data_IF_794806734337
#
_entry.id   IF_794806734337
#
_cell.length_a   1.000
_cell.length_b   1.000
_cell.length_c   1.000
_cell.angle_alpha   90.00
_cell.angle_beta   90.00
_cell.angle_gamma   90.00
#
_symmetry.space_group_name_H-M   'P 1'
#
loop_
_entity.id
_entity.type
_entity.pdbx_description
1 polymer ?
#
# COMPACT_ATOMS: atom_id res chain seq x y z
N UNK A 1 100.50 92.85 -192.02
CA UNK A 1 101.23 91.95 -192.39
C UNK A 1 102.44 91.43 -191.65
N UNK A 2 103.13 90.36 -191.06
CA UNK A 2 102.32 89.37 -190.77
C UNK A 2 103.89 88.45 -190.20
N UNK A 3 103.58 87.52 -189.40
CA UNK A 3 105.13 86.11 -188.74
C UNK A 3 106.14 86.76 -188.17
N UNK A 4 106.64 85.61 -188.09
CA UNK A 4 106.69 84.53 -187.43
C UNK A 4 107.14 83.73 -186.08
N UNK A 5 107.06 82.52 -186.03
CA UNK A 5 107.45 81.62 -184.65
C UNK A 5 108.64 80.92 -184.20
N UNK A 6 108.98 81.04 -183.05
CA UNK A 6 110.02 79.86 -182.50
C UNK A 6 110.11 80.10 -181.14
N UNK A 7 110.80 79.21 -179.80
CA UNK A 7 110.07 78.64 -179.19
C UNK A 7 110.95 78.72 -177.61
N UNK A 8 110.49 77.48 -176.78
CA UNK A 8 110.05 77.63 -175.39
C UNK A 8 111.00 76.95 -174.39
N UNK A 9 112.26 76.93 -173.75
CA UNK A 9 113.11 76.88 -172.68
C UNK A 9 113.24 77.51 -171.94
N UNK A 10 112.97 79.07 -171.80
CA UNK A 10 114.02 79.62 -170.75
C UNK A 10 113.72 80.57 -169.70
N UNK A 11 112.07 80.06 -168.98
CA UNK A 11 111.44 80.95 -167.88
C UNK A 11 111.14 79.75 -166.33
N UNK A 12 112.02 78.70 -166.75
CA UNK A 12 111.76 77.85 -165.62
C UNK A 12 112.86 77.66 -164.36
N UNK A 13 114.15 78.72 -164.72
CA UNK A 13 115.08 78.63 -163.56
C UNK A 13 114.84 79.27 -163.07
N UNK A 14 114.13 80.54 -162.33
CA UNK A 14 114.64 81.15 -161.70
C UNK A 14 113.34 81.66 -160.42
N UNK A 15 112.42 80.10 -160.75
CA UNK A 15 111.09 80.33 -159.31
C UNK A 15 111.78 79.17 -158.90
N UNK A 16 112.71 78.34 -158.85
CA UNK A 16 113.15 77.14 -157.64
C UNK A 16 114.13 77.78 -156.71
N UNK A 17 114.84 78.34 -156.98
CA UNK A 17 115.64 79.27 -155.53
C UNK A 17 115.14 79.65 -154.63
N UNK A 18 114.13 81.17 -155.21
CA UNK A 18 113.44 81.79 -153.99
C UNK A 18 112.31 80.61 -153.14
N UNK A 19 112.21 79.57 -153.07
CA UNK A 19 111.52 78.46 -152.37
C UNK A 19 112.82 77.96 -150.96
N UNK A 20 113.43 77.60 -151.66
CA UNK A 20 114.54 77.10 -150.63
C UNK A 20 115.29 77.86 -149.33
N UNK A 21 115.54 79.12 -149.46
CA UNK A 21 115.38 80.07 -148.77
C UNK A 21 114.85 80.14 -147.58
N UNK A 22 113.26 80.50 -147.81
CA UNK A 22 112.33 80.58 -146.48
C UNK A 22 112.09 79.09 -145.79
N UNK A 23 112.72 78.41 -146.39
CA UNK A 23 112.86 76.59 -145.61
C UNK A 23 113.45 76.66 -144.43
N UNK A 24 115.04 77.24 -144.76
CA UNK A 24 115.80 77.62 -143.95
C UNK A 24 115.83 78.09 -142.20
N UNK A 25 115.08 79.20 -143.03
CA UNK A 25 114.54 80.44 -141.53
C UNK A 25 113.65 80.02 -141.05
N UNK A 26 112.84 79.34 -140.65
CA UNK A 26 111.79 78.49 -139.92
C UNK A 26 112.28 77.02 -139.25
N UNK A 27 113.53 76.54 -140.08
CA UNK A 27 114.00 75.44 -139.36
C UNK A 27 114.76 76.07 -138.26
N UNK A 28 115.63 77.63 -138.47
CA UNK A 28 116.45 78.28 -136.86
C UNK A 28 115.43 78.70 -135.86
N UNK A 29 114.24 79.32 -136.18
CA UNK A 29 113.59 79.45 -134.86
C UNK A 29 113.08 78.32 -134.30
N UNK A 30 112.61 77.21 -134.87
CA UNK A 30 112.12 76.22 -134.16
C UNK A 30 113.03 75.35 -133.06
N UNK A 31 114.44 75.72 -133.50
CA UNK A 31 115.63 75.49 -132.52
C UNK A 31 115.81 75.94 -131.25
N UNK A 32 115.58 77.43 -131.27
CA UNK A 32 115.53 78.50 -130.32
C UNK A 32 114.29 78.12 -129.02
N UNK A 33 113.19 77.53 -129.54
CA UNK A 33 112.12 77.46 -128.77
C UNK A 33 112.05 76.40 -128.25
N UNK A 34 112.98 75.15 -128.67
CA UNK A 34 112.91 74.04 -127.71
C UNK A 34 113.80 74.20 -126.51
N UNK A 35 115.04 75.31 -126.90
CA UNK A 35 115.92 75.22 -126.02
C UNK A 35 115.32 76.00 -124.38
N UNK A 36 114.20 76.97 -124.87
CA UNK A 36 114.19 77.79 -123.75
C UNK A 36 113.04 77.10 -122.80
N UNK A 37 111.98 75.70 -123.26
CA UNK A 37 110.98 75.15 -122.79
C UNK A 37 111.71 74.67 -122.15
N UNK A 38 113.12 73.72 -122.75
CA UNK A 38 114.18 73.06 -121.53
C UNK A 38 114.47 73.60 -120.28
N UNK A 39 115.13 74.59 -120.40
CA UNK A 39 115.66 75.43 -119.26
C UNK A 39 114.31 75.48 -118.31
N UNK A 40 113.51 76.21 -118.46
CA UNK A 40 112.47 76.82 -118.02
C UNK A 40 112.06 75.72 -117.21
N UNK A 41 111.97 74.50 -117.40
CA UNK A 41 111.94 73.07 -116.58
C UNK A 41 112.53 72.82 -115.48
N UNK A 42 113.56 72.45 -115.96
CA UNK A 42 114.95 72.91 -114.55
C UNK A 42 114.67 73.40 -113.55
N UNK A 43 114.62 74.98 -113.69
CA UNK A 43 114.38 75.66 -112.42
C UNK A 43 113.40 75.70 -111.32
N UNK A 44 111.79 75.34 -112.16
CA UNK A 44 110.75 75.12 -111.13
C UNK A 44 111.00 73.69 -110.19
N UNK A 45 111.47 72.84 -111.14
CA UNK A 45 111.76 71.51 -109.94
C UNK A 45 112.67 71.66 -108.70
N UNK A 46 113.72 72.54 -108.93
CA UNK A 46 114.57 72.35 -108.10
C UNK A 46 114.03 73.77 -107.15
N UNK A 47 113.27 74.71 -106.87
CA UNK A 47 112.49 75.51 -106.51
C UNK A 47 112.12 74.61 -105.10
N UNK A 48 110.96 73.70 -105.43
CA UNK A 48 110.32 72.85 -104.77
C UNK A 48 111.14 71.84 -104.12
N UNK A 49 112.51 71.22 -104.30
CA UNK A 49 113.30 70.80 -103.35
C UNK A 49 113.92 71.20 -102.33
N UNK A 50 114.24 72.87 -103.04
CA UNK A 50 114.43 73.78 -101.55
C UNK A 50 114.02 73.93 -100.29
N UNK A 51 112.56 74.27 -100.90
CA UNK A 51 111.37 74.49 -99.94
C UNK A 51 111.15 73.37 -98.59
N UNK A 52 110.88 72.23 -99.10
CA UNK A 52 110.85 70.98 -98.19
C UNK A 52 111.98 70.77 -97.42
N UNK A 53 113.21 70.81 -98.39
CA UNK A 53 114.40 70.18 -97.28
C UNK A 53 114.62 71.79 -96.29
N UNK A 54 113.58 72.98 -96.55
CA UNK A 54 114.10 74.12 -95.60
C UNK A 54 112.99 73.74 -94.24
N UNK A 55 111.97 73.27 -94.70
CA UNK A 55 110.77 72.55 -93.66
C UNK A 55 111.47 71.68 -92.95
N UNK A 56 111.85 70.77 -93.39
CA UNK A 56 112.48 69.26 -92.63
C UNK A 56 113.80 69.96 -91.70
N UNK A 57 114.54 70.84 -92.03
CA UNK A 57 115.80 71.65 -91.34
C UNK A 57 115.22 72.63 -90.38
N UNK A 58 114.03 72.87 -90.15
CA UNK A 58 113.49 73.70 -89.55
C UNK A 58 113.32 73.37 -87.86
N UNK A 59 114.05 73.99 -87.00
CA UNK A 59 114.10 73.59 -85.36
C UNK A 59 112.76 73.57 -85.04
N UNK A 60 111.63 74.00 -85.52
CA UNK A 60 110.52 74.03 -84.96
C UNK A 60 109.83 72.54 -85.50
N UNK A 61 110.12 72.04 -86.31
CA UNK A 61 109.82 70.11 -86.72
C UNK A 61 110.54 69.43 -85.08
N UNK A 62 111.67 69.68 -85.09
CA UNK A 62 112.25 68.91 -84.33
C UNK A 62 111.66 68.38 -83.01
N UNK A 63 111.47 70.05 -82.39
CA UNK A 63 110.76 69.88 -81.12
C UNK A 63 109.37 69.76 -80.66
N UNK A 64 108.30 69.64 -81.68
CA UNK A 64 107.44 69.12 -81.94
C UNK A 64 107.05 67.45 -81.34
N UNK A 65 107.93 66.80 -82.59
CA UNK A 65 107.85 65.44 -82.58
C UNK A 65 108.83 65.03 -80.95
N UNK A 66 110.19 65.73 -80.40
CA UNK A 66 110.27 65.42 -79.23
C UNK A 66 109.04 65.66 -77.73
N UNK A 67 108.66 66.59 -78.08
CA UNK A 67 107.27 66.86 -77.42
C UNK A 67 106.10 65.67 -77.72
N UNK A 68 105.52 65.37 -78.17
CA UNK A 68 104.87 63.85 -78.82
C UNK A 68 105.23 62.94 -78.32
N UNK A 69 106.45 62.48 -78.33
CA UNK A 69 107.38 61.14 -77.85
C UNK A 69 107.66 61.12 -76.36
N UNK A 70 107.25 62.65 -75.91
CA UNK A 70 107.59 62.45 -74.11
C UNK A 70 106.25 62.30 -73.28
N UNK A 71 104.88 62.47 -74.26
CA UNK A 71 103.85 62.28 -74.04
C UNK A 71 102.88 61.19 -74.18
N UNK A 72 103.96 60.41 -75.26
CA UNK A 72 103.44 59.40 -75.26
C UNK A 72 104.08 58.22 -74.49
N UNK A 73 104.96 58.36 -73.87
CA UNK A 73 105.93 57.96 -72.81
C UNK A 73 105.22 57.73 -71.49
N UNK A 74 104.56 58.95 -71.14
CA UNK A 74 103.73 59.15 -69.64
C UNK A 74 102.92 58.10 -70.06
N UNK A 75 101.87 58.08 -71.38
CA UNK A 75 100.61 57.13 -71.31
C UNK A 75 101.31 55.46 -71.37
N UNK A 76 101.98 55.32 -71.98
CA UNK A 76 102.55 53.99 -71.88
C UNK A 76 103.05 53.73 -70.04
N UNK A 77 103.42 54.38 -69.70
CA UNK A 77 103.40 54.50 -68.11
C UNK A 77 102.38 53.81 -67.54
N UNK A 78 101.47 54.50 -67.52
CA UNK A 78 100.17 54.72 -66.71
C UNK A 78 99.31 53.40 -67.49
N UNK A 79 99.39 53.15 -68.51
CA UNK A 79 98.70 51.92 -69.31
C UNK A 79 99.22 50.65 -68.53
N UNK A 80 100.56 50.41 -68.41
CA UNK A 80 101.67 49.75 -67.23
C UNK A 80 100.95 49.31 -65.97
N UNK A 81 100.88 50.50 -65.56
CA UNK A 81 100.20 50.63 -64.06
C UNK A 81 98.81 50.28 -63.75
N UNK A 82 98.25 50.17 -64.88
CA UNK A 82 96.64 49.72 -64.63
C UNK A 82 96.48 48.51 -65.38
N UNK A 83 97.43 48.37 -66.01
CA UNK A 83 97.44 46.70 -66.38
C UNK A 83 98.02 46.08 -65.05
N UNK A 84 98.78 45.56 -65.24
CA UNK A 84 99.22 45.27 -63.08
C UNK A 84 98.00 45.56 -61.92
N UNK A 85 97.52 46.33 -62.37
CA UNK A 85 96.07 46.91 -60.96
C UNK A 85 95.52 45.92 -61.40
N UNK A 86 95.07 45.45 -63.05
CA UNK A 86 93.94 44.54 -63.50
C UNK A 86 94.28 42.99 -63.04
N UNK A 87 95.41 42.65 -63.46
CA UNK A 87 96.26 41.44 -63.08
C UNK A 87 96.31 40.92 -61.19
N UNK A 88 96.16 41.77 -60.82
CA UNK A 88 96.19 41.65 -59.13
C UNK A 88 94.58 41.50 -59.05
N UNK A 89 93.72 42.31 -59.69
CA UNK A 89 92.18 41.86 -59.68
C UNK A 89 91.79 40.43 -60.21
N UNK A 90 92.74 40.09 -61.45
CA UNK A 90 92.06 38.66 -61.46
C UNK A 90 92.49 37.58 -60.70
N UNK A 91 93.80 37.55 -60.62
CA UNK A 91 94.58 37.01 -59.27
C UNK A 91 93.12 36.63 -58.29
N UNK A 92 93.36 37.59 -57.40
CA UNK A 92 92.06 37.84 -56.54
C UNK A 92 90.58 37.10 -56.95
N UNK A 93 90.02 37.62 -58.21
CA UNK A 93 88.86 36.72 -58.55
C UNK A 93 88.60 35.66 -59.06
N UNK A 94 90.17 34.77 -59.59
CA UNK A 94 90.31 33.48 -59.82
C UNK A 94 90.50 32.84 -58.58
N UNK A 95 90.77 32.73 -57.65
CA UNK A 95 91.63 32.77 -55.70
C UNK A 95 89.90 32.66 -55.58
N UNK A 96 88.73 33.26 -55.29
CA UNK A 96 87.75 33.71 -54.40
C UNK A 96 87.10 32.33 -55.58
N UNK A 97 87.25 32.52 -56.72
CA UNK A 97 86.10 31.84 -57.66
C UNK A 97 86.61 30.07 -57.27
N UNK A 98 88.04 29.59 -56.78
CA UNK A 98 88.88 28.77 -56.69
C UNK A 98 87.73 27.94 -55.25
N UNK A 99 87.67 29.17 -54.41
CA UNK A 99 87.31 28.69 -53.30
C UNK A 99 86.34 28.67 -53.28
N UNK A 100 85.01 29.74 -53.76
CA UNK A 100 83.55 29.07 -53.68
C UNK A 100 83.24 27.34 -54.43
N UNK A 101 84.13 27.34 -55.52
CA UNK A 101 83.90 25.81 -56.16
C UNK A 101 84.71 24.67 -55.19
N UNK A 102 85.29 25.03 -54.16
CA UNK A 102 85.71 23.83 -53.44
C UNK A 102 84.54 24.13 -52.23
N UNK A 103 83.61 24.88 -51.83
CA UNK A 103 82.52 25.01 -51.00
C UNK A 103 81.57 24.86 -51.50
N UNK A 104 81.43 24.42 -52.99
CA UNK A 104 80.24 23.75 -53.23
C UNK A 104 80.26 21.94 -53.49
N UNK A 105 81.40 22.22 -53.79
CA UNK A 105 81.72 20.36 -53.63
C UNK A 105 81.76 19.89 -52.59
N UNK A 106 82.19 20.17 -51.11
CA UNK A 106 81.96 19.89 -49.65
C UNK A 106 80.70 20.19 -49.46
N UNK A 107 79.69 21.08 -49.86
CA UNK A 107 78.37 20.84 -50.10
C UNK A 107 77.67 20.08 -50.66
N UNK A 108 78.00 19.55 -52.07
CA UNK A 108 77.48 18.48 -52.67
C UNK A 108 77.71 16.81 -51.79
N UNK A 109 79.10 17.13 -51.50
CA UNK A 109 79.19 15.40 -50.77
C UNK A 109 78.59 15.40 -49.36
N UNK A 110 78.37 16.61 -48.85
CA UNK A 110 77.83 16.40 -47.23
C UNK A 110 76.35 16.18 -47.87
N UNK A 111 75.54 16.70 -48.73
CA UNK A 111 73.78 16.53 -49.22
C UNK A 111 73.95 14.96 -49.83
N UNK A 112 74.58 14.35 -50.49
CA UNK A 112 75.17 12.91 -50.99
C UNK A 112 75.75 11.78 -49.66
N UNK A 113 76.14 12.40 -48.86
CA UNK A 113 76.37 11.64 -47.40
C UNK A 113 75.11 11.72 -46.73
N UNK A 114 74.25 12.37 -46.43
CA UNK A 114 72.98 13.06 -46.10
C UNK A 114 72.02 11.59 -46.62
N UNK A 115 71.77 12.23 -48.13
CA UNK A 115 71.10 11.33 -49.14
C UNK A 115 71.06 9.58 -48.70
N UNK A 116 72.60 8.80 -48.36
CA UNK A 116 73.00 7.92 -48.13
C UNK A 116 72.33 7.18 -47.05
N UNK A 117 72.81 7.88 -46.36
CA UNK A 117 71.94 7.75 -44.54
C UNK A 117 70.52 8.09 -44.84
N UNK A 118 69.71 8.21 -45.89
CA UNK A 118 68.06 8.83 -45.93
C UNK A 118 67.70 7.43 -46.61
N UNK A 119 68.89 7.19 -47.79
CA UNK A 119 68.58 5.16 -47.92
C UNK A 119 68.66 4.17 -47.04
N UNK A 120 69.54 4.25 -46.88
CA UNK A 120 69.84 3.13 -46.00
C UNK A 120 68.76 2.94 -44.50
N UNK A 121 68.40 4.14 -43.71
CA UNK A 121 67.15 4.78 -42.95
C UNK A 121 65.94 3.87 -43.58
N UNK A 122 65.37 4.12 -44.94
CA UNK A 122 64.32 4.11 -45.70
C UNK A 122 64.48 2.55 -45.77
N UNK A 123 66.11 1.96 -46.05
CA UNK A 123 65.89 0.51 -46.16
C UNK A 123 65.67 -0.31 -44.70
N UNK A 124 66.38 0.31 -43.92
CA UNK A 124 65.66 -0.06 -42.62
C UNK A 124 64.15 -0.48 -42.27
N UNK A 125 63.49 0.65 -42.17
CA UNK A 125 62.03 1.24 -42.14
C UNK A 125 61.62 -0.22 -42.87
N UNK A 126 62.17 -0.40 -44.03
CA UNK A 126 61.12 -1.42 -45.42
C UNK A 126 61.47 -2.92 -44.71
N UNK A 127 62.54 -3.36 -44.38
CA UNK A 127 63.13 -4.59 -43.64
C UNK A 127 62.48 -4.91 -42.63
N UNK A 128 62.09 -3.99 -41.90
CA UNK A 128 61.36 -4.18 -40.39
C UNK A 128 59.67 -4.34 -40.64
N UNK A 129 59.53 -3.77 -41.72
CA UNK A 129 58.22 -3.44 -42.34
C UNK A 129 58.01 -4.91 -42.69
N UNK A 130 58.73 -5.34 -43.71
CA UNK A 130 58.30 -6.96 -44.19
C UNK A 130 58.69 -7.80 -43.45
N UNK A 131 59.52 -8.03 -42.12
CA UNK A 131 59.84 -8.83 -40.85
C UNK A 131 58.63 -8.84 -39.99
N UNK A 132 58.08 -7.66 -39.47
CA UNK A 132 56.59 -7.68 -38.96
C UNK A 132 55.20 -8.31 -39.90
N UNK A 133 55.57 -8.27 -41.41
CA UNK A 133 54.46 -9.24 -42.45
C UNK A 133 54.65 -10.78 -42.48
N UNK A 134 55.80 -10.48 -42.05
CA UNK A 134 56.15 -12.11 -41.67
C UNK A 134 55.47 -12.76 -40.70
N UNK A 135 55.93 -11.82 -39.52
CA UNK A 135 55.22 -12.60 -38.48
C UNK A 135 53.98 -12.87 -38.28
N UNK A 136 53.25 -11.67 -38.52
CA UNK A 136 52.11 -12.08 -38.94
C UNK A 136 51.70 -13.14 -39.56
N UNK A 137 51.59 -12.99 -40.67
CA UNK A 137 51.65 -13.96 -41.80
C UNK A 137 52.12 -15.55 -41.35
N UNK A 138 53.05 -16.13 -40.46
CA UNK A 138 53.53 -17.00 -39.83
C UNK A 138 52.26 -17.56 -38.38
N UNK A 139 52.18 -15.98 -38.05
CA UNK A 139 50.82 -16.81 -36.93
C UNK A 139 49.72 -16.69 -37.50
N UNK A 140 49.06 -16.11 -38.48
CA UNK A 140 47.90 -16.47 -38.91
C UNK A 140 48.51 -18.56 -39.69
N UNK A 141 49.05 -18.35 -40.23
CA UNK A 141 49.42 -19.25 -41.41
C UNK A 141 48.96 -20.78 -39.59
N UNK A 142 50.09 -20.65 -38.35
CA UNK A 142 50.02 -21.17 -37.37
C UNK A 142 48.08 -21.55 -37.21
N UNK A 143 47.71 -20.45 -37.07
CA UNK A 143 45.90 -20.12 -36.31
C UNK A 143 45.03 -21.33 -37.17
N UNK A 144 45.36 -20.71 -38.36
CA UNK A 144 44.76 -21.49 -39.84
C UNK A 144 45.07 -23.22 -39.78
N UNK A 145 46.57 -23.22 -39.73
CA UNK A 145 46.81 -24.91 -39.31
C UNK A 145 46.05 -25.53 -38.25
N UNK A 146 46.10 -24.58 -37.00
CA UNK A 146 45.64 -25.05 -35.64
C UNK A 146 44.43 -25.47 -35.98
N UNK A 147 43.10 -24.66 -36.45
CA UNK A 147 41.76 -24.49 -36.67
C UNK A 147 41.43 -25.71 -37.96
N UNK A 148 42.53 -26.02 -38.36
CA UNK A 148 42.08 -26.97 -39.63
C UNK A 148 42.65 -28.36 -39.52
N UNK A 149 43.40 -28.74 -38.79
CA UNK A 149 44.42 -29.52 -37.92
C UNK A 149 42.44 -30.90 -37.78
N UNK A 150 42.79 -31.79 -37.86
CA UNK A 150 41.69 -32.76 -37.53
C UNK A 150 41.42 -33.30 -36.16
N UNK A 151 42.97 -33.42 -36.09
CA UNK A 151 43.39 -33.69 -35.20
C UNK A 151 43.37 -33.51 -33.45
N UNK A 152 43.76 -32.31 -33.92
CA UNK A 152 43.22 -31.26 -32.61
C UNK A 152 41.94 -30.60 -32.64
N UNK A 153 40.90 -30.93 -33.80
CA UNK A 153 39.66 -30.45 -33.37
C UNK A 153 38.61 -32.05 -32.66
N UNK A 154 39.10 -33.22 -33.20
CA UNK A 154 38.95 -34.14 -32.35
C UNK A 154 39.57 -34.62 -30.79
N UNK A 155 40.63 -33.60 -30.43
CA UNK A 155 40.61 -33.34 -29.18
C UNK A 155 39.91 -32.17 -28.07
N UNK A 156 39.78 -31.29 -28.81
CA UNK A 156 39.37 -29.75 -28.48
C UNK A 156 37.88 -30.45 -27.68
N UNK A 157 37.22 -31.45 -29.33
CA UNK A 157 35.93 -31.72 -29.25
C UNK A 157 35.74 -32.98 -27.99
N UNK A 158 36.89 -33.83 -27.75
CA UNK A 158 36.66 -34.84 -27.00
C UNK A 158 36.97 -33.93 -25.39
N UNK A 159 37.69 -32.82 -25.47
CA UNK A 159 37.86 -32.37 -24.04
C UNK A 159 36.66 -31.34 -23.75
N UNK A 160 35.48 -31.01 -24.58
CA UNK A 160 34.29 -30.48 -24.50
C UNK A 160 33.36 -31.18 -24.34
N UNK A 161 33.35 -32.77 -24.67
CA UNK A 161 32.49 -33.69 -24.08
C UNK A 161 32.78 -34.10 -22.96
N UNK A 162 34.13 -34.02 -22.24
CA UNK A 162 34.47 -34.78 -20.83
C UNK A 162 34.03 -33.19 -20.10
N UNK A 163 33.95 -31.90 -20.50
CA UNK A 163 33.86 -31.11 -19.68
C UNK A 163 32.28 -31.04 -19.59
N UNK A 164 31.40 -31.50 -20.72
CA UNK A 164 29.78 -31.73 -20.47
C UNK A 164 29.28 -32.89 -19.75
N UNK A 165 30.57 -34.01 -19.83
CA UNK A 165 29.60 -35.30 -19.02
C UNK A 165 30.17 -35.04 -17.74
N UNK A 166 31.26 -33.99 -16.94
CA UNK A 166 31.34 -33.53 -16.07
C UNK A 166 30.68 -32.65 -15.03
N UNK A 167 30.51 -31.53 -16.03
CA UNK A 167 28.91 -30.56 -15.59
C UNK A 167 27.79 -31.48 -15.28
N UNK A 168 27.34 -32.48 -16.17
CA UNK A 168 25.67 -33.07 -15.92
C UNK A 168 26.35 -34.06 -14.99
N UNK A 169 27.75 -34.62 -14.29
CA UNK A 169 27.48 -35.29 -13.31
C UNK A 169 27.66 -34.49 -12.22
N UNK A 170 28.27 -33.50 -12.08
CA UNK A 170 27.98 -32.38 -11.04
C UNK A 170 25.99 -31.90 -10.67
N UNK A 171 25.33 -31.54 -11.75
CA UNK A 171 24.08 -30.99 -11.81
C UNK A 171 23.31 -32.33 -11.32
N UNK A 172 24.17 -33.55 -11.52
CA UNK A 172 23.12 -34.60 -11.12
C UNK A 172 23.26 -35.15 -9.45
N UNK A 173 24.24 -34.55 -8.98
CA UNK A 173 25.06 -34.79 -7.99
C UNK A 173 23.95 -33.91 -6.96
N UNK A 174 23.96 -32.61 -7.33
CA UNK A 174 23.06 -31.17 -7.09
C UNK A 174 21.78 -31.49 -6.77
N UNK A 175 21.08 -32.17 -7.67
CA UNK A 175 19.72 -31.85 -8.13
C UNK A 175 19.62 -33.72 -6.71
N UNK A 176 20.29 -34.28 -6.48
CA UNK A 176 20.40 -35.46 -5.07
C UNK A 176 20.49 -34.60 -4.22
N UNK A 177 20.97 -33.96 -3.62
CA UNK A 177 21.29 -33.07 -2.65
C UNK A 177 19.94 -32.35 -2.51
N UNK A 178 19.58 -32.08 -3.34
CA UNK A 178 18.63 -30.85 -3.33
C UNK A 178 17.52 -31.81 -2.90
N UNK A 179 16.89 -33.12 -3.35
CA UNK A 179 15.89 -33.84 -3.13
C UNK A 179 16.15 -34.61 -1.96
N UNK A 180 17.25 -34.66 -1.22
CA UNK A 180 17.65 -35.29 -0.20
C UNK A 180 17.01 -34.20 0.92
N UNK A 181 17.26 -32.96 0.53
CA UNK A 181 16.99 -31.99 1.42
C UNK A 181 15.61 -31.45 1.61
N UNK A 182 14.61 -31.44 0.36
CA UNK A 182 13.67 -31.98 0.31
C UNK A 182 12.77 -32.75 1.16
N UNK A 183 13.52 -33.94 0.81
CA UNK A 183 12.98 -34.78 2.12
C UNK A 183 12.94 -34.93 3.42
N UNK A 184 13.86 -34.50 3.60
CA UNK A 184 14.31 -34.02 5.19
C UNK A 184 13.34 -32.84 5.75
N UNK A 185 13.10 -31.43 5.19
CA UNK A 185 12.16 -30.82 5.51
C UNK A 185 10.05 -31.33 5.32
N UNK A 186 10.29 -32.07 4.21
CA UNK A 186 8.56 -32.59 4.16
C UNK A 186 8.44 -33.58 5.82
N UNK A 187 9.46 -34.68 5.86
CA UNK A 187 9.68 -35.64 7.01
C UNK A 187 9.30 -34.55 8.45
N UNK A 188 10.12 -33.10 8.43
CA UNK A 188 9.82 -32.37 9.94
C UNK A 188 8.34 -32.15 9.51
N UNK A 189 8.11 -31.33 8.29
CA UNK A 189 6.56 -31.15 8.05
C UNK A 189 5.52 -32.06 8.55
N UNK A 190 6.06 -33.29 7.93
CA UNK A 190 4.77 -34.64 8.38
C UNK A 190 4.90 -34.36 10.32
N UNK A 191 5.99 -34.35 11.01
CA UNK A 191 6.11 -34.34 12.63
C UNK A 191 5.47 -33.04 12.87
N UNK A 192 5.65 -32.25 12.28
CA UNK A 192 4.86 -31.40 13.17
C UNK A 192 3.04 -31.12 13.16
N UNK A 193 2.80 -31.80 11.37
CA UNK A 193 1.17 -31.89 11.63
C UNK A 193 1.05 -33.09 12.23
N UNK A 194 2.03 -34.01 12.76
CA UNK A 194 1.29 -35.19 13.45
C UNK A 194 1.36 -34.72 15.01
N UNK A 195 2.28 -33.98 15.47
CA UNK A 195 2.23 -33.30 16.44
C UNK A 195 1.03 -32.22 17.15
N UNK A 196 0.83 -31.33 16.01
CA UNK A 196 -0.77 -30.59 15.96
C UNK A 196 -1.43 -31.71 16.23
N UNK A 197 -1.93 -32.78 15.03
CA UNK A 197 -3.15 -33.87 15.07
C UNK A 197 -3.32 -34.31 16.48
N UNK A 198 -1.75 -34.74 17.43
CA UNK A 198 -2.03 -35.32 18.58
C UNK A 198 -2.40 -34.15 19.54
N UNK A 199 -2.18 -33.28 19.83
CA UNK A 199 -2.59 -32.14 20.52
C UNK A 199 -3.85 -32.05 20.71
N UNK A 200 -4.57 -31.92 19.20
CA UNK A 200 -5.96 -31.66 18.53
C UNK A 200 -6.91 -32.30 19.53
N UNK A 201 -6.54 -33.32 19.33
CA UNK A 201 -7.07 -35.37 19.80
C UNK A 201 -7.03 -34.86 21.26
N UNK A 202 -6.00 -34.64 21.75
CA UNK A 202 -5.84 -34.32 23.36
C UNK A 202 -6.61 -33.11 24.00
N UNK A 203 -6.60 -31.88 23.39
CA UNK A 203 -7.69 -30.88 23.35
C UNK A 203 -9.00 -31.57 23.44
N UNK A 204 -9.73 -32.39 22.67
CA UNK A 204 -11.27 -32.73 22.15
C UNK A 204 -10.94 -33.64 23.60
N UNK A 205 -10.16 -34.85 23.87
CA UNK A 205 -10.30 -35.79 25.30
C UNK A 205 -10.26 -35.15 25.83
N UNK A 206 -10.05 -34.15 26.47
CA UNK A 206 -9.72 -33.43 27.95
C UNK A 206 -11.13 -32.09 27.89
N UNK A 207 -11.20 -31.85 26.89
CA UNK A 207 -12.83 -31.10 26.43
C UNK A 207 -14.22 -31.98 26.93
N UNK A 208 -14.22 -33.58 26.21
CA UNK A 208 -14.85 -34.15 26.50
C UNK A 208 -14.93 -35.06 28.15
N UNK A 209 -13.68 -35.11 28.87
CA UNK A 209 -13.57 -35.02 29.80
C UNK A 209 -14.46 -34.56 31.44
N UNK A 210 -14.47 -32.82 30.90
CA UNK A 210 -14.62 -31.92 31.57
C UNK A 210 -16.22 -31.85 31.30
N UNK A 211 -16.48 -32.26 29.90
CA UNK A 211 -18.29 -32.03 29.82
C UNK A 211 -18.78 -33.72 30.73
N UNK A 212 -18.17 -34.86 31.16
CA UNK A 212 -18.42 -35.74 32.03
C UNK A 212 -18.51 -35.18 33.30
N UNK A 213 -17.32 -34.56 33.50
CA UNK A 213 -17.38 -34.42 35.09
C UNK A 213 -18.66 -33.18 35.13
N UNK A 214 -18.32 -32.70 34.29
CA UNK A 214 -20.06 -31.36 34.85
C UNK A 214 -21.02 -32.19 34.62
N UNK A 215 -21.64 -33.20 33.38
CA UNK A 215 -22.36 -33.88 33.35
C UNK A 215 -22.87 -34.93 35.28
N UNK A 216 -21.45 -35.68 36.37
CA UNK A 216 -21.79 -36.14 37.09
C UNK A 216 -22.08 -35.06 37.88
N UNK A 217 -21.44 -33.94 38.26
CA UNK A 217 -21.91 -33.12 39.08
C UNK A 217 -23.10 -32.22 38.64
N UNK A 218 -23.76 -32.33 37.52
CA UNK A 218 -25.46 -31.86 37.53
C UNK A 218 -26.51 -32.94 37.84
N UNK A 219 -26.12 -34.34 37.47
CA UNK A 219 -26.86 -35.42 37.80
C UNK A 219 -26.97 -35.70 39.30
N UNK A 220 -25.68 -35.42 40.28
CA UNK A 220 -25.93 -35.74 41.98
C UNK A 220 -26.51 -34.14 42.32
N UNK A 221 -26.08 -33.17 41.64
CA UNK A 221 -27.40 -31.97 41.96
C UNK A 221 -28.66 -32.17 42.00
N UNK A 222 -29.26 -32.92 40.73
CA UNK A 222 -30.57 -33.16 40.32
C UNK A 222 -30.74 -34.41 41.16
N UNK A 223 -30.41 -35.55 41.91
CA UNK A 223 -30.68 -36.47 43.12
C UNK A 223 -30.81 -35.85 44.23
N UNK A 224 -30.13 -34.73 44.81
CA UNK A 224 -30.33 -34.17 45.72
C UNK A 224 -31.31 -33.33 45.61
N UNK A 225 -31.94 -33.15 45.04
CA UNK A 225 -33.34 -32.12 44.65
C UNK A 225 -34.03 -33.15 44.70
N UNK A 226 -34.18 -34.06 43.90
CA UNK A 226 -35.20 -35.61 44.31
C UNK A 226 -35.34 -35.83 45.47
N UNK A 227 -34.17 -36.02 46.34
CA UNK A 227 -34.58 -36.38 47.75
C UNK A 227 -35.05 -35.00 48.58
N UNK A 228 -34.59 -33.95 48.08
CA UNK A 228 -35.43 -33.12 49.10
C UNK A 228 -36.88 -32.65 48.42
N UNK A 229 -37.21 -33.24 47.15
CA UNK A 229 -38.88 -33.53 47.15
C UNK A 229 -39.35 -34.47 47.45
N UNK A 230 -38.95 -35.70 47.60
CA UNK A 230 -39.33 -37.04 48.50
C UNK A 230 -39.58 -36.88 50.01
N UNK A 231 -38.78 -35.88 50.81
CA UNK A 231 -38.73 -35.59 52.18
C UNK A 231 -39.83 -34.33 52.19
N UNK A 232 -40.29 -33.70 50.99
CA UNK A 232 -41.35 -32.76 51.46
C UNK A 232 -42.60 -33.09 50.90
N UNK A 233 -42.55 -34.23 49.89
CA UNK A 233 -43.84 -34.98 49.80
C UNK A 233 -44.12 -36.15 51.02
N UNK A 234 -43.06 -36.39 51.54
CA UNK A 234 -43.25 -37.56 52.76
C UNK A 234 -43.81 -36.51 54.26
N UNK A 235 -43.50 -35.20 54.25
CA UNK A 235 -43.93 -34.14 54.76
C UNK A 235 -45.41 -33.78 54.52
N UNK A 236 -45.45 -33.42 53.28
CA UNK A 236 -47.18 -33.20 52.89
C UNK A 236 -47.99 -34.56 53.20
N UNK A 237 -47.62 -35.38 53.28
CA UNK A 237 -48.47 -36.71 53.02
C UNK A 237 -48.88 -36.69 54.94
N UNK A 238 -47.94 -36.34 55.77
CA UNK A 238 -47.86 -36.49 57.16
C UNK A 238 -48.93 -34.93 57.55
N UNK A 239 -48.50 -33.81 56.85
CA UNK A 239 -49.78 -32.98 57.05
C UNK A 239 -51.10 -33.43 56.58
N UNK A 240 -51.37 -33.95 55.63
CA UNK A 240 -52.90 -34.51 55.22
C UNK A 240 -53.19 -35.47 56.13
N UNK A 241 -52.45 -36.49 56.71
CA UNK A 241 -53.27 -36.83 58.01
C UNK A 241 -53.24 -36.82 58.80
N UNK A 242 -52.77 -35.60 59.17
CA UNK A 242 -52.97 -34.18 60.36
C UNK A 242 -54.33 -34.18 60.34
N UNK A 243 -54.53 -33.26 58.92
CA UNK A 243 -55.80 -32.39 58.93
C UNK A 243 -56.75 -33.40 58.79
N UNK A 244 -56.74 -34.54 57.99
CA UNK A 244 -57.74 -35.42 58.44
C UNK A 244 -58.12 -36.44 59.43
N UNK A 245 -57.07 -36.25 60.67
CA UNK A 245 -57.68 -36.29 61.87
C UNK A 245 -58.14 -35.03 62.50
N UNK A 246 -57.60 -33.70 62.40
CA UNK A 246 -58.20 -33.02 62.73
C UNK A 246 -59.76 -32.48 62.09
N UNK A 247 -60.15 -32.57 61.08
CA UNK A 247 -61.52 -33.05 60.39
C UNK A 247 -62.13 -34.54 61.62
N UNK A 248 -62.17 -35.16 61.20
CA UNK A 248 -62.75 -36.42 62.06
C UNK A 248 -63.27 -35.84 63.45
N UNK A 249 -61.99 -34.93 64.31
CA UNK A 249 -62.11 -34.65 65.64
C UNK A 249 -63.43 -33.60 65.46
N UNK A 250 -63.30 -32.33 64.50
CA UNK A 250 -64.11 -31.91 64.30
C UNK A 250 -65.80 -32.54 64.25
N UNK A 251 -65.92 -33.37 63.35
CA UNK A 251 -67.07 -34.14 63.40
C UNK A 251 -67.65 -34.92 65.00
N UNK A 252 -66.64 -35.20 65.54
CA UNK A 252 -67.11 -35.56 66.92
C UNK A 252 -67.22 -34.29 67.87
N UNK A 253 -67.05 -33.23 67.97
CA UNK A 253 -67.37 -32.66 68.39
C UNK A 253 -68.82 -32.04 68.13
N UNK A 254 -68.89 -31.77 66.37
CA UNK A 254 -70.22 -31.56 66.06
C UNK A 254 -71.06 -32.26 66.65
N UNK A 255 -71.04 -33.47 66.41
CA UNK A 255 -72.06 -34.58 66.89
C UNK A 255 -72.57 -34.86 68.33
N UNK A 256 -71.46 -34.23 68.97
CA UNK A 256 -71.19 -34.28 70.91
C UNK A 256 -72.28 -32.71 71.05
N UNK A 257 -72.00 -31.80 70.14
CA UNK A 257 -72.51 -30.43 70.35
C UNK A 257 -74.47 -30.49 70.17
N UNK A 258 -74.42 -31.27 69.03
CA UNK A 258 -75.83 -31.31 68.35
C UNK A 258 -76.19 -32.65 69.22
N UNK A 259 -76.01 -33.93 70.03
CA UNK A 259 -76.65 -34.44 70.95
C UNK A 259 -76.81 -33.62 72.57
N UNK A 260 -75.80 -32.40 72.71
CA UNK A 260 -75.82 -31.73 73.55
C UNK A 260 -77.29 -30.62 73.82
N UNK A 261 -77.40 -30.27 72.20
CA UNK A 261 -78.36 -29.25 72.11
C UNK A 261 -80.12 -30.34 72.15
N UNK A 262 -79.69 -31.67 71.65
CA UNK A 262 -81.16 -32.13 71.46
C UNK A 262 -81.18 -32.78 72.94
N UNK A 263 -80.44 -33.06 73.60
CA UNK A 263 -80.44 -33.43 75.14
C UNK A 263 -81.52 -32.00 76.12
N UNK A 264 -80.23 -30.64 75.90
CA UNK A 264 -81.38 -29.14 76.18
C UNK A 264 -82.31 -29.75 76.07
N UNK A 265 -83.06 -29.76 74.87
CA UNK A 265 -84.14 -29.50 74.10
C UNK A 265 -85.54 -30.33 74.44
N UNK A 266 -85.09 -31.41 74.72
CA UNK A 266 -85.66 -32.51 75.17
C UNK A 266 -85.97 -32.07 76.70
N UNK A 267 -84.86 -31.86 77.78
CA UNK A 267 -85.11 -31.10 78.95
C UNK A 267 -85.70 -29.99 79.03
N UNK A 268 -85.94 -28.63 77.90
CA UNK A 268 -86.78 -28.18 78.29
C UNK A 268 -88.50 -28.57 77.89
N UNK A 269 -88.38 -29.04 77.03
CA UNK A 269 -89.85 -29.93 76.42
C UNK A 269 -90.45 -30.41 78.18
N UNK A 270 -89.25 -31.65 78.38
CA UNK A 270 -89.64 -32.20 80.15
C UNK A 270 -90.50 -31.24 80.87
N UNK A 271 -89.51 -30.14 81.37
CA UNK A 271 -89.15 -28.67 82.25
C UNK A 271 -90.88 -28.16 82.00
N UNK A 272 -91.77 -27.87 80.24
CA UNK A 272 -92.32 -27.45 79.81
C UNK A 272 -93.66 -28.34 80.40
N UNK A 273 -93.47 -29.80 80.23
CA UNK A 273 -94.55 -30.82 80.10
C UNK A 273 -94.95 -31.17 81.68
N UNK A 274 -93.64 -30.65 82.47
CA UNK A 274 -93.95 -30.51 84.32
C UNK A 274 -94.96 -29.31 84.59
N UNK A 275 -94.35 -27.98 83.98
CA UNK A 275 -95.62 -26.98 83.93
C UNK A 275 -97.03 -26.93 83.69
N UNK A 276 -97.10 -27.86 82.66
CA UNK A 276 -98.18 -27.94 82.13
C UNK A 276 -99.13 -28.99 83.19
N UNK A 277 -98.60 -29.98 82.93
CA UNK A 277 -99.44 -31.01 84.29
C UNK A 277 -99.43 -30.00 85.47
N UNK A 278 -98.42 -29.54 86.00
CA UNK A 278 -98.72 -28.70 87.37
C UNK A 278 -100.33 -27.80 87.46
N UNK A 279 -100.49 -26.83 86.62
CA UNK A 279 -101.34 -26.34 86.07
C UNK A 279 -102.68 -26.85 85.64
N UNK A 280 -102.76 -27.80 85.00
CA UNK A 280 -103.72 -28.78 84.55
C UNK A 280 -103.79 -29.28 86.16
N UNK A 281 -103.59 -29.87 86.87
CA UNK A 281 -103.37 -30.25 88.40
C UNK A 281 -104.07 -29.61 89.17
N UNK A 282 -103.59 -28.39 88.89
CA UNK A 282 -103.83 -27.02 90.41
C UNK A 282 -105.83 -27.13 89.96
N UNK A 283 -105.62 -26.69 88.27
CA UNK A 283 -107.07 -26.58 88.11
C UNK A 283 -107.77 -27.69 88.28
N UNK A 284 -107.53 -28.40 88.00
CA UNK A 284 -108.19 -30.01 88.73
C UNK A 284 -108.87 -30.13 90.16
N UNK A 285 -107.60 -29.61 91.03
CA UNK A 285 -107.91 -29.76 92.27
C UNK A 285 -108.84 -28.44 92.78
N UNK A 286 -108.72 -27.15 92.38
CA UNK A 286 -109.46 -26.20 92.54
C UNK A 286 -111.28 -26.59 91.98
N UNK A 287 -111.22 -26.95 91.04
CA UNK A 287 -112.47 -27.76 90.79
C UNK A 287 -112.91 -28.75 91.08
N UNK A 288 -112.01 -29.49 91.71
CA UNK A 288 -112.77 -30.66 93.24
C UNK A 288 -113.08 -30.11 94.49
N UNK A 289 -111.51 -29.00 94.73
CA UNK A 289 -112.42 -28.62 95.74
C UNK A 289 -113.76 -27.43 95.97
N UNK A 290 -114.10 -26.79 94.81
CA UNK A 290 -115.16 -26.47 94.58
C UNK A 290 -116.65 -27.44 94.43
N UNK A 291 -116.05 -28.67 94.13
CA UNK A 291 -117.35 -29.27 94.23
C UNK A 291 -117.51 -29.93 95.51
N UNK A 292 -116.71 -30.56 96.45
CA UNK A 292 -116.45 -30.51 97.64
C UNK A 292 -117.11 -29.55 98.57
N UNK A 293 -116.72 -28.08 98.47
CA UNK A 293 -117.58 -27.27 99.14
C UNK A 293 -119.14 -27.48 98.83
N UNK A 294 -119.82 -27.77 97.43
CA UNK A 294 -120.60 -27.35 97.18
C UNK A 294 -121.51 -28.68 97.74
N UNK A 295 -120.83 -29.93 97.79
CA UNK A 295 -121.40 -31.12 98.75
C UNK A 295 -121.61 -30.82 100.03
N UNK A 296 -120.51 -29.84 100.55
CA UNK A 296 -121.06 -29.35 102.22
C UNK A 296 -121.68 -29.00 102.23
N UNK A 297 -121.88 -27.49 101.52
CA UNK A 297 -123.12 -27.11 101.92
C UNK A 297 -124.01 -27.71 101.18
N UNK A 298 -124.35 -28.44 100.28
CA UNK A 298 -125.64 -29.03 100.51
C UNK A 298 -125.78 -30.40 101.59
N UNK A 299 -124.69 -30.71 102.52
CA UNK A 299 -124.92 -31.66 103.89
C UNK A 299 -125.50 -30.62 104.62
N UNK A 300 -125.22 -29.09 104.85
CA UNK A 300 -125.59 -28.68 105.54
C UNK A 300 -126.72 -27.86 105.55
N UNK A 301 -127.40 -27.94 104.02
CA UNK A 301 -128.88 -27.37 104.11
C UNK A 301 -129.51 -29.20 104.34
N UNK A 302 -128.94 -29.87 104.28
CA UNK A 302 -129.80 -31.91 104.73
C UNK A 302 -129.53 -31.53 106.16
N UNK A 303 -129.05 -31.44 106.71
CA UNK A 303 -128.92 -30.93 108.28
C UNK A 303 -129.49 -30.35 108.89
N UNK A 304 -130.02 -29.14 108.23
CA UNK A 304 -130.63 -28.13 108.34
C UNK A 304 -132.54 -28.78 108.22
N UNK A 305 -132.37 -29.04 107.20
CA UNK A 305 -133.55 -29.46 107.04
C UNK A 305 -134.02 -30.83 107.95
N UNK A 306 -133.39 -32.14 108.63
CA UNK A 306 -133.77 -32.49 109.32
C UNK A 306 -133.87 -32.13 110.90
N UNK A 307 -132.85 -30.70 111.53
CA UNK A 307 -133.21 -30.79 112.39
C UNK A 307 -134.82 -29.88 112.89
N UNK A 308 -135.22 -29.07 111.26
CA UNK A 308 -136.52 -28.67 111.08
C UNK A 308 -137.30 -29.44 111.34
N UNK A 309 -137.38 -30.65 110.86
CA UNK A 309 -137.94 -32.04 110.87
C UNK A 309 -138.24 -32.40 113.04
N UNK A 310 -137.22 -32.43 113.13
CA UNK A 310 -136.93 -32.41 114.29
C UNK A 310 -137.47 -32.23 115.52
N UNK A 311 -137.57 -30.23 115.19
CA UNK A 311 -138.11 -29.73 115.63
C UNK A 311 -139.62 -29.48 115.74
N UNK A 312 -140.22 -29.39 114.48
CA UNK A 312 -141.90 -29.66 114.32
C UNK A 312 -141.92 -31.70 114.67
N UNK A 313 -141.53 -32.15 114.95
CA UNK A 313 -141.88 -33.88 115.77
C UNK A 313 -141.90 -32.93 117.18
N UNK A 314 -140.85 -32.10 117.64
CA UNK A 314 -140.94 -31.49 118.90
C UNK A 314 -142.16 -30.66 119.60
N UNK A 315 -142.28 -29.96 118.57
CA UNK A 315 -143.84 -29.19 118.61
C UNK A 315 -144.95 -29.44 118.61
N UNK A 316 -144.99 -31.18 117.52
CA UNK A 316 -146.50 -32.23 117.47
C UNK A 316 -146.54 -32.94 118.73
N UNK A 317 -145.42 -33.27 119.30
CA UNK A 317 -145.05 -33.99 120.75
C UNK A 317 -145.82 -33.12 122.09
N UNK A 318 -145.31 -31.68 121.84
CA UNK A 318 -145.92 -30.63 123.12
C UNK A 318 -146.79 -30.58 122.83
N UNK A 319 -147.54 -30.21 121.06
CA UNK A 319 -149.43 -29.84 121.10
C UNK A 319 -149.85 -31.24 121.79
N UNK A 320 -149.26 -32.35 121.40
CA UNK A 320 -149.96 -33.56 122.15
C UNK A 320 -150.25 -33.93 123.84
N UNK A 321 -149.16 -33.30 124.22
CA UNK A 321 -148.57 -33.55 125.44
C UNK A 321 -149.83 -32.27 126.30
N UNK A 322 -150.06 -31.07 125.64
CA UNK A 322 -150.48 -30.40 126.10
C UNK A 322 -152.10 -30.62 125.65
N UNK A 323 -152.81 -30.94 124.77
CA UNK A 323 -154.10 -31.80 124.82
C UNK A 323 -154.38 -32.78 125.55
N UNK A 324 -153.41 -33.88 126.36
CA UNK A 324 -153.81 -34.78 127.85
C UNK A 324 -153.72 -34.05 128.70
N UNK A 325 -152.83 -33.10 128.71
CA UNK A 325 -153.24 -31.88 130.73
C UNK A 325 -154.81 -31.33 130.67
N UNK A 326 -154.89 -30.63 129.16
CA UNK A 326 -156.40 -30.23 129.45
C UNK A 326 -157.46 -31.06 129.32
N UNK A 327 -157.46 -32.34 128.64
CA UNK A 327 -158.15 -33.28 128.80
C UNK A 327 -158.13 -33.42 130.31
N UNK A 328 -157.23 -34.01 131.64
CA UNK A 328 -156.75 -34.67 132.75
C UNK A 328 -157.77 -33.31 133.49
N UNK A 329 -157.44 -31.92 133.04
CA UNK A 329 -157.53 -30.72 133.86
C UNK A 329 -159.58 -30.66 133.64
N UNK A 330 -159.87 -30.97 132.49
CA UNK A 330 -161.33 -31.43 132.18
C UNK A 330 -162.17 -32.24 133.21
N UNK A 331 -161.23 -33.37 133.05
CA UNK A 331 -161.93 -34.32 133.94
C UNK A 331 -161.87 -34.21 135.35
N UNK A 332 -160.94 -33.38 135.87
CA UNK A 332 -161.04 -33.30 137.96
C UNK A 332 -162.15 -32.17 138.08
N UNK A 333 -162.49 -30.99 136.41
CA UNK A 333 -163.26 -29.64 137.10
C UNK A 333 -164.89 -30.69 137.02
N UNK A 334 -164.82 -31.70 136.17
CA UNK A 334 -166.31 -32.70 136.04
C UNK A 334 -166.41 -33.38 137.24
N UNK A 335 -165.08 -33.92 138.06
CA UNK A 335 -165.08 -34.50 139.10
C UNK A 335 -165.53 -33.44 140.45
N UNK A 336 -165.34 -32.64 140.45
CA UNK A 336 -165.76 -31.92 141.20
C UNK A 336 -166.62 -30.67 141.41
N UNK A 337 -167.48 -30.46 140.49
CA UNK A 337 -168.91 -30.35 140.02
C UNK A 337 -170.06 -31.43 140.46
N UNK A 338 -169.58 -32.87 139.97
CA UNK A 338 -170.27 -33.75 140.68
C UNK A 338 -170.06 -33.95 142.52
N UNK A 339 -169.28 -33.78 143.03
CA UNK A 339 -169.17 -33.42 144.58
C UNK A 339 -170.19 -32.44 144.79
N UNK A 340 -170.08 -30.84 144.18
CA UNK A 340 -170.80 -29.99 144.45
C UNK A 340 -172.32 -30.51 144.25
N UNK A 341 -172.86 -31.18 143.35
CA UNK A 341 -174.22 -31.57 142.90
C UNK A 341 -174.56 -32.80 144.54
N UNK A 342 -173.86 -33.69 144.73
CA UNK A 342 -173.98 -34.36 145.77
C UNK A 342 -174.24 -33.68 146.94
N UNK A 343 -173.14 -32.76 147.69
CA UNK A 343 -173.02 -31.98 148.76
C UNK A 343 -174.81 -31.29 148.67
N UNK A 344 -175.45 -30.58 147.51
CA UNK A 344 -176.66 -29.89 147.32
C UNK A 344 -177.99 -30.82 147.63
N UNK A 345 -177.49 -32.23 147.04
CA UNK A 345 -178.24 -33.12 147.32
C UNK A 345 -179.05 -33.51 148.83
N UNK A 346 -177.94 -33.85 149.43
CA UNK A 346 -177.32 -33.80 151.11
C UNK A 346 -178.45 -33.01 151.56
N UNK A 347 -178.31 -31.58 151.22
CA UNK A 347 -178.75 -30.49 151.56
C UNK A 347 -180.45 -30.48 151.86
N UNK A 348 -181.04 -31.11 150.54
CA UNK A 348 -182.46 -30.91 150.40
C UNK A 348 -183.04 -32.08 151.03
N UNK A 349 -182.20 -32.79 151.47
CA UNK A 349 -182.78 -34.35 152.09
C UNK A 349 -183.17 -34.05 153.35
N UNK A 350 -182.47 -32.85 153.99
CA UNK A 350 -182.86 -32.26 155.63
C UNK A 350 -183.70 -31.34 155.96
N UNK A 351 -184.79 -30.69 154.55
CA UNK A 351 -185.59 -29.80 154.58
C UNK A 351 -186.73 -30.58 154.52
N UNK A 352 -186.95 -31.97 154.63
CA UNK A 352 -187.88 -32.67 153.99
C UNK A 352 -188.47 -33.31 155.53
N UNK A 353 -188.80 -33.14 157.03
CA UNK A 353 -189.50 -33.69 157.67
C UNK A 353 -190.00 -32.41 158.70
#
# INVERSE_FOLDING_TARGET
MALPTLPSQWCSRRLLDQQMARQRHREQEARLRQQWDQNSRYFKMSDICSSKQAEWSSKTSYQRSMHAYQREKLKEEKRKQLEARRERLRQLLLEEQALLARQLEELRLSMDAREGRLRERHGDLKSAREEQRKLIAEQLLYEHWKKNNPKLREIESALHKEHVINSWKMQKEEKKQQEATQEEENKRYENEYERARREALERMKAEEEKRRLEGKLQAEALLQQVEELKLKELEATKLKKEQENLLKQRWELERLEEERKQMAAFRQKAELGRFLRHQYNVQLNRRAQQIQEELEADKRILQALLEKEDENQREHLARREQAVADAAWMKQAVEEQLQLEREREAELQLLLR
#
